data_IF_259730569379
#
_entry.id   IF_259730569379
#
_cell.length_a   1.000
_cell.length_b   1.000
_cell.length_c   1.000
_cell.angle_alpha   90.00
_cell.angle_beta   90.00
_cell.angle_gamma   90.00
#
_symmetry.space_group_name_H-M   'P 1'
#
loop_
_entity.id
_entity.type
_entity.pdbx_description
1 polymer ?
#
# COMPACT_ATOMS: atom_id res chain seq x y z
N UNK A 1 1.67 -15.85 4.46
CA UNK A 1 2.09 -16.17 2.86
C UNK A 1 2.76 -14.75 2.32
N UNK A 2 3.87 -14.07 1.70
CA UNK A 2 4.22 -12.70 1.97
C UNK A 2 3.94 -12.25 0.04
N UNK A 3 3.58 -11.29 -0.47
CA UNK A 3 3.15 -11.10 -1.76
C UNK A 3 4.19 -9.54 -1.70
N UNK A 4 4.76 -9.51 -2.91
CA UNK A 4 5.56 -8.59 -3.35
C UNK A 4 4.93 -8.20 -4.66
N UNK A 5 4.83 -6.85 -5.05
CA UNK A 5 4.02 -6.33 -5.99
C UNK A 5 5.13 -5.26 -6.63
N UNK A 6 5.10 -4.87 -7.78
CA UNK A 6 5.88 -3.73 -9.04
C UNK A 6 4.97 -3.46 -9.18
N UNK A 7 4.69 -2.34 -9.18
CA UNK A 7 3.51 -1.69 -9.71
C UNK A 7 3.74 0.32 -10.20
N UNK A 8 3.43 0.52 -11.12
CA UNK A 8 3.50 2.18 -11.53
C UNK A 8 2.31 2.86 -10.08
N UNK A 9 2.66 3.88 -9.72
CA UNK A 9 1.51 4.83 -9.62
C UNK A 9 1.55 6.04 -9.93
N UNK A 10 0.01 5.93 -10.43
CA UNK A 10 -0.42 7.24 -11.28
C UNK A 10 -1.05 7.97 -10.65
N UNK A 11 -0.94 9.49 -10.68
CA UNK A 11 -1.75 10.70 -9.80
C UNK A 11 -1.63 11.60 -10.63
N UNK A 12 -3.05 12.04 -11.20
CA UNK A 12 -2.79 13.11 -12.11
C UNK A 12 -2.56 13.33 -13.51
N UNK A 13 -1.41 14.06 -13.80
CA UNK A 13 -0.33 13.67 -15.00
C UNK A 13 0.50 13.31 -14.54
N UNK A 14 1.10 12.52 -13.22
CA UNK A 14 2.44 12.21 -12.95
C UNK A 14 2.71 11.04 -13.17
N UNK A 15 3.55 10.29 -12.94
CA UNK A 15 3.83 8.51 -12.81
C UNK A 15 4.93 8.18 -12.26
N UNK A 16 4.69 8.00 -10.88
CA UNK A 16 5.91 6.77 -10.44
C UNK A 16 5.84 5.43 -10.83
N UNK A 17 7.45 5.69 -11.35
CA UNK A 17 7.63 4.03 -11.83
C UNK A 17 8.63 3.32 -10.87
N UNK A 18 8.11 1.76 -10.73
CA UNK A 18 8.59 0.94 -10.47
C UNK A 18 8.39 0.90 -9.06
N UNK A 19 7.52 1.29 -8.59
CA UNK A 19 7.12 1.22 -6.73
C UNK A 19 7.06 -0.12 -6.39
N UNK A 20 7.72 -0.38 -5.43
CA UNK A 20 7.83 -1.94 -4.78
C UNK A 20 7.08 -1.71 -3.31
N UNK A 21 6.12 -2.60 -3.06
CA UNK A 21 5.04 -2.82 -1.93
C UNK A 21 5.09 -3.96 -1.70
N UNK A 22 4.74 -4.28 -0.16
CA UNK A 22 5.38 -5.97 0.45
C UNK A 22 3.86 -5.78 1.51
N UNK A 23 3.42 -7.12 0.66
CA UNK A 23 2.50 -7.17 2.16
C UNK A 23 2.55 -8.55 2.59
N UNK A 24 2.42 -8.93 4.10
CA UNK A 24 2.19 -10.23 4.51
C UNK A 24 3.56 -10.29 5.35
N UNK A 25 4.71 -9.50 5.68
CA UNK A 25 5.79 -9.11 6.65
C UNK A 25 5.36 -9.88 7.94
N UNK A 26 5.99 -10.68 8.33
CA UNK A 26 5.68 -10.86 9.72
C UNK A 26 5.98 -9.46 10.95
N UNK A 27 4.93 -9.17 11.33
CA UNK A 27 4.37 -8.02 12.51
C UNK A 27 4.53 -8.70 13.38
N UNK A 28 5.69 -8.03 14.71
CA UNK A 28 5.45 -8.22 15.90
C UNK A 28 4.11 -8.34 16.30
N UNK A 29 3.83 -9.48 17.42
CA UNK A 29 2.09 -9.61 17.42
C UNK A 29 1.74 -8.58 18.55
N UNK A 30 2.52 -7.51 18.91
CA UNK A 30 2.20 -6.31 19.46
C UNK A 30 1.66 -5.08 18.86
N UNK A 31 0.78 -5.11 18.26
CA UNK A 31 0.33 -3.86 17.11
C UNK A 31 -1.10 -3.50 17.00
N UNK A 32 -1.62 -4.05 17.99
CA UNK A 32 -3.40 -3.93 18.17
C UNK A 32 -3.80 -2.02 17.83
N UNK A 33 -2.49 -1.08 17.70
CA UNK A 33 -2.83 0.32 18.24
C UNK A 33 -2.30 1.24 16.72
N UNK A 34 -1.98 0.66 16.14
CA UNK A 34 -1.33 1.24 14.71
C UNK A 34 -2.39 0.97 13.38
N UNK A 35 -3.02 2.19 13.20
CA UNK A 35 -3.78 2.16 11.77
C UNK A 35 -3.02 1.56 10.34
N UNK A 36 -3.30 -0.10 10.06
CA UNK A 36 -2.36 -0.01 9.14
C UNK A 36 -2.10 -1.74 8.42
N UNK A 37 -2.64 -1.61 7.58
CA UNK A 37 -3.35 -3.50 6.75
C UNK A 37 -2.26 -4.30 6.32
N UNK A 38 -0.96 -4.50 7.62
CA UNK A 38 0.05 -5.45 6.73
C UNK A 38 0.96 -5.03 5.74
N UNK A 39 0.90 -3.82 5.09
CA UNK A 39 1.67 -3.16 3.86
C UNK A 39 2.96 -2.32 4.06
N UNK A 40 3.86 -2.55 3.65
CA UNK A 40 5.31 -1.95 2.82
C UNK A 40 4.61 -1.24 2.04
N UNK A 41 5.21 0.17 1.96
CA UNK A 41 5.57 1.00 0.77
C UNK A 41 7.02 1.43 0.75
N UNK A 42 7.10 1.50 -0.61
CA UNK A 42 8.87 2.03 -0.41
C UNK A 42 8.77 3.58 0.22
N UNK A 43 9.19 4.05 0.64
CA UNK A 43 9.72 5.04 1.86
C UNK A 43 9.93 6.25 0.59
N UNK A 44 10.66 6.10 -0.61
CA UNK A 44 11.01 6.75 -1.62
C UNK A 44 9.90 7.29 -2.58
N UNK A 45 8.86 6.20 -2.79
CA UNK A 45 7.33 6.68 -3.18
C UNK A 45 6.86 7.13 -2.84
N UNK A 46 6.29 7.24 -1.37
CA UNK A 46 5.89 7.89 -0.75
C UNK A 46 6.38 9.52 -0.25
N UNK A 47 7.54 9.87 -0.51
CA UNK A 47 8.45 11.32 -0.41
C UNK A 47 8.14 11.66 -1.59
N UNK A 48 8.17 11.28 -2.86
CA UNK A 48 8.05 11.66 -4.23
C UNK A 48 6.48 12.09 -4.41
N UNK A 49 5.18 11.42 -3.50
CA UNK A 49 4.20 11.76 -3.66
C UNK A 49 3.96 12.91 -2.57
N UNK A 50 4.56 12.72 -1.61
CA UNK A 50 4.16 14.18 -0.79
C UNK A 50 5.40 15.62 -1.07
N UNK A 51 6.32 15.07 -1.75
CA UNK A 51 6.50 16.70 -2.77
C UNK A 51 5.85 17.08 -3.61
N UNK A 52 5.17 16.09 -4.61
CA UNK A 52 4.47 16.53 -5.86
C UNK A 52 3.29 17.01 -5.16
N UNK A 53 2.33 16.59 -4.26
CA UNK A 53 1.90 17.57 -3.20
C UNK A 53 2.20 18.97 -3.03
N UNK A 54 3.18 19.02 -2.30
CA UNK A 54 3.45 20.07 -1.94
C UNK A 54 4.04 21.09 -3.44
N UNK A 55 4.19 20.52 -3.94
CA UNK A 55 4.54 21.49 -5.35
C UNK A 55 3.58 22.19 -6.40
N UNK A 56 2.07 21.27 -5.94
CA UNK A 56 0.94 21.12 -6.34
C UNK A 56 0.98 20.94 -7.69
N UNK A 57 1.78 19.70 -8.02
CA UNK A 57 1.61 19.20 -9.00
C UNK A 57 0.60 18.27 -9.66
N UNK A 58 0.03 17.89 -8.18
CA UNK A 58 -1.18 16.27 -8.07
C UNK A 58 -1.82 17.09 -6.61
N UNK A 59 -3.00 16.92 -6.46
CA UNK A 59 -4.39 17.32 -5.40
C UNK A 59 -3.52 15.88 -4.35
N UNK A 60 -3.90 16.13 -3.44
CA UNK A 60 -4.11 15.09 -2.31
C UNK A 60 -5.21 14.36 -2.64
N UNK A 61 -6.26 14.73 -3.49
CA UNK A 61 -7.40 13.58 -3.93
C UNK A 61 -6.73 12.73 -4.80
N UNK A 62 -6.25 13.01 -5.62
CA UNK A 62 -5.34 13.01 -6.91
C UNK A 62 -4.13 11.65 -6.33
N UNK A 63 -3.71 12.26 -5.33
CA UNK A 63 -2.62 10.91 -4.66
C UNK A 63 -3.69 10.24 -3.59
N UNK A 64 -4.28 10.01 -3.03
CA UNK A 64 -5.28 9.50 -2.65
C UNK A 64 -5.94 8.45 -3.66
N UNK A 65 -6.64 8.38 -4.91
CA UNK A 65 -6.69 7.97 -5.90
C UNK A 65 -5.61 6.72 -6.42
N UNK A 66 -4.89 7.33 -6.67
CA UNK A 66 -3.78 6.82 -7.44
C UNK A 66 -2.93 5.61 -6.22
N UNK A 67 -3.13 5.63 -4.78
CA UNK A 67 -3.06 4.58 -4.29
C UNK A 67 -4.52 3.74 -4.06
N UNK A 68 -5.40 3.68 -4.56
CA UNK A 68 -6.67 2.71 -4.70
C UNK A 68 -6.71 1.53 -4.89
N UNK A 69 -5.75 1.15 -6.14
CA UNK A 69 -5.74 0.00 -6.53
C UNK A 69 -4.67 -0.89 -5.49
N UNK A 70 -3.43 -0.07 -5.13
CA UNK A 70 -2.59 -0.91 -4.33
C UNK A 70 -3.73 -1.43 -2.51
N UNK A 71 -4.39 -0.44 -2.04
CA UNK A 71 -5.23 -0.49 -1.05
C UNK A 71 -6.40 -1.64 -1.56
N UNK A 72 -6.70 -1.93 -2.59
CA UNK A 72 -7.97 -2.95 -2.86
C UNK A 72 -6.97 -4.62 -3.01
N UNK A 73 -5.69 -4.49 -3.26
CA UNK A 73 -5.40 -5.68 -3.84
C UNK A 73 -4.39 -5.80 -2.20
N UNK A 74 -4.53 -5.18 -1.11
CA UNK A 74 -3.92 -5.52 0.46
C UNK A 74 -5.63 -5.71 0.83
N UNK A 75 -6.77 -5.23 0.63
CA UNK A 75 -8.07 -6.09 0.94
C UNK A 75 -8.24 -7.23 0.64
N UNK A 76 -8.08 -7.24 -0.80
CA UNK A 76 -7.97 -9.24 -1.50
C UNK A 76 -7.31 -10.29 -0.08
N UNK A 77 -5.91 -9.39 -0.18
CA UNK A 77 -4.92 -10.45 0.71
C UNK A 77 -5.15 -10.59 2.11
N UNK A 78 -5.70 -9.44 2.92
CA UNK A 78 -5.90 -9.87 4.56
C UNK A 78 -7.43 -10.59 4.24
N UNK A 79 -8.28 -10.73 3.44
CA UNK A 79 -9.51 -11.76 3.10
C UNK A 79 -9.05 -13.18 2.70
N UNK A 80 -8.16 -13.56 2.43
CA UNK A 80 -7.41 -14.47 1.95
C UNK A 80 -6.62 -15.14 2.83
N UNK A 81 -6.12 -14.21 4.12
CA UNK A 81 -5.41 -14.85 5.06
C UNK A 81 -6.49 -14.80 6.06
N UNK A 82 -7.53 -14.05 6.58
CA UNK A 82 -8.82 -14.43 7.26
C UNK A 82 -9.40 -15.87 7.03
N UNK A 83 -9.51 -16.49 5.63
CA UNK A 83 -10.12 -17.57 5.12
C UNK A 83 -9.31 -18.53 6.00
N UNK A 84 -7.69 -18.47 5.82
CA UNK A 84 -6.52 -19.41 5.78
C UNK A 84 -7.07 -19.64 7.23
N UNK A 85 -7.12 -18.58 8.38
CA UNK A 85 -7.14 -18.63 10.04
C UNK A 85 -8.23 -19.79 10.18
N UNK A 86 -9.10 -19.47 9.87
CA UNK A 86 -10.42 -20.06 10.11
C UNK A 86 -11.02 -22.05 9.75
N UNK A 87 -9.70 -22.19 8.69
CA UNK A 87 -9.86 -23.74 8.16
C UNK A 87 -8.90 -24.59 10.19
N UNK A 88 -8.54 -24.10 10.85
CA UNK A 88 -7.91 -25.06 11.73
C UNK A 88 -8.23 -24.94 12.98
N UNK A 89 -9.62 -25.44 12.87
CA UNK A 89 -10.59 -25.86 14.04
C UNK A 89 -11.20 -27.11 13.86
#
# INVERSE_FOLDING_TARGET
MAINFRKPITAGGKTIHSVHANAGLAYPEQRRDVAGWGAMIEIPAVVLLLESITTGEITPLQAREALAPILAELAVYEQEMDQHSGEDY
#
